data_IF_759648431307
#
_entry.id   IF_759648431307
#
_cell.length_a   1.000
_cell.length_b   1.000
_cell.length_c   1.000
_cell.angle_alpha   90.00
_cell.angle_beta   90.00
_cell.angle_gamma   90.00
#
_symmetry.space_group_name_H-M   'P 1'
#
loop_
_entity.id
_entity.type
_entity.pdbx_description
1 polymer ?
#
# COMPACT_ATOMS: atom_id res chain seq x y z
N UNK A 1 33.73 -35.80 7.64
CA UNK A 1 33.76 -34.36 7.10
C UNK A 1 32.35 -33.73 7.02
N UNK A 2 31.87 -33.16 7.82
CA UNK A 2 30.76 -32.78 8.35
C UNK A 2 30.64 -31.49 7.67
N UNK A 3 29.24 -30.87 6.64
CA UNK A 3 29.20 -29.96 6.19
C UNK A 3 27.54 -29.03 6.51
N UNK A 4 28.02 -28.23 7.26
CA UNK A 4 27.16 -27.39 7.43
C UNK A 4 26.33 -26.24 6.73
N UNK A 5 25.03 -26.89 6.24
CA UNK A 5 24.27 -26.18 5.68
C UNK A 5 24.28 -24.97 6.62
N UNK A 6 24.07 -23.59 6.10
CA UNK A 6 23.73 -22.45 6.21
C UNK A 6 22.43 -22.08 6.05
N UNK A 7 21.48 -21.59 6.60
CA UNK A 7 20.69 -21.50 7.22
C UNK A 7 20.63 -19.89 6.00
N UNK A 8 20.36 -18.84 5.20
CA UNK A 8 20.17 -17.75 4.68
C UNK A 8 19.51 -17.01 5.50
N UNK A 9 19.63 -16.34 6.64
CA UNK A 9 18.60 -15.62 7.75
C UNK A 9 17.96 -14.42 6.83
N UNK A 10 16.81 -14.60 6.77
CA UNK A 10 15.66 -13.29 5.92
C UNK A 10 15.88 -11.82 7.42
N UNK A 11 16.58 -11.29 6.48
CA UNK A 11 17.20 -10.05 6.76
C UNK A 11 15.91 -8.81 6.88
N UNK A 12 14.99 -9.32 8.05
CA UNK A 12 13.75 -8.13 8.50
C UNK A 12 14.07 -7.02 8.75
N UNK A 13 13.94 -6.27 7.43
CA UNK A 13 13.58 -5.51 7.47
C UNK A 13 12.13 -4.57 7.41
N UNK A 14 12.09 -5.19 9.37
CA UNK A 14 10.64 -4.61 9.66
C UNK A 14 11.07 -3.42 10.39
N UNK A 15 10.12 -2.03 9.37
CA UNK A 15 9.59 -0.91 10.35
C UNK A 15 8.88 -1.95 11.75
N UNK A 16 9.01 -1.78 13.04
CA UNK A 16 8.27 -2.09 13.67
C UNK A 16 7.30 -1.08 14.28
N UNK A 17 5.91 -1.21 13.55
CA UNK A 17 4.91 -0.73 13.37
C UNK A 17 4.44 -1.09 15.11
N UNK A 18 4.71 -0.02 15.92
CA UNK A 18 4.87 -0.19 17.46
C UNK A 18 4.13 0.99 18.25
N UNK A 19 2.62 1.13 18.51
CA UNK A 19 1.82 2.26 18.96
C UNK A 19 0.87 2.93 18.17
N UNK A 20 0.18 4.34 18.47
CA UNK A 20 -1.22 4.38 18.06
C UNK A 20 -1.84 4.40 16.55
N UNK A 21 -2.73 3.90 16.29
CA UNK A 21 -3.31 3.21 15.60
C UNK A 21 -3.12 4.35 14.10
N UNK A 22 -2.18 5.35 14.17
CA UNK A 22 -1.80 6.29 12.71
C UNK A 22 -0.66 5.77 12.01
N UNK A 23 -0.05 4.86 12.94
CA UNK A 23 1.68 3.95 12.49
C UNK A 23 1.05 3.03 11.02
N UNK A 24 -0.62 2.84 11.30
CA UNK A 24 -0.68 1.84 9.60
C UNK A 24 -1.95 2.73 9.31
N UNK A 25 -1.46 4.33 9.50
CA UNK A 25 -2.28 5.31 8.12
C UNK A 25 -1.25 5.16 7.21
N UNK A 26 -0.77 5.19 5.30
CA UNK A 26 -0.23 5.57 4.65
C UNK A 26 -1.57 6.90 4.28
N UNK A 27 -0.60 7.84 4.30
CA UNK A 27 -0.98 9.48 3.45
C UNK A 27 -0.83 9.27 2.20
N UNK A 28 -1.77 9.39 0.84
CA UNK A 28 -1.74 9.49 -0.09
C UNK A 28 -0.96 11.08 -0.80
N UNK A 29 -0.64 11.70 -1.30
CA UNK A 29 -0.07 12.82 -1.42
C UNK A 29 0.02 12.97 -2.74
N UNK A 30 -1.27 12.56 -3.70
CA UNK A 30 -1.55 12.76 -4.89
C UNK A 30 -2.20 14.38 -5.29
N UNK A 31 -1.07 15.06 -5.81
CA UNK A 31 -1.59 16.67 -6.16
C UNK A 31 -0.64 16.59 -7.27
N UNK A 32 -0.79 18.06 -8.57
CA UNK A 32 0.40 18.64 -9.22
C UNK A 32 0.94 19.81 -8.80
N UNK A 33 0.33 20.50 -7.66
CA UNK A 33 0.72 21.61 -6.72
C UNK A 33 1.61 21.21 -5.88
N UNK A 34 3.09 22.15 -5.99
CA UNK A 34 4.11 21.95 -5.50
C UNK A 34 4.28 22.20 -4.38
N UNK A 35 3.56 23.43 -2.97
CA UNK A 35 3.40 24.25 -2.33
C UNK A 35 2.12 23.51 -1.22
N UNK A 36 1.32 22.78 -1.61
CA UNK A 36 0.45 21.79 -1.34
C UNK A 36 1.15 20.53 -1.02
N UNK A 37 1.69 19.82 -2.04
CA UNK A 37 3.02 18.28 -1.65
C UNK A 37 3.93 19.22 -0.54
N UNK A 38 4.49 19.97 -0.83
CA UNK A 38 5.87 20.13 0.35
C UNK A 38 4.85 20.25 2.35
N UNK A 39 3.94 21.33 1.86
CA UNK A 39 2.75 21.46 3.31
C UNK A 39 2.59 19.85 3.52
N UNK A 40 1.55 19.31 2.96
CA UNK A 40 1.44 18.15 3.23
C UNK A 40 2.56 16.80 3.85
N UNK A 41 3.93 16.76 3.09
CA UNK A 41 4.78 16.28 3.68
C UNK A 41 5.11 16.74 5.15
N UNK A 42 5.54 17.93 5.11
CA UNK A 42 5.56 18.51 6.71
C UNK A 42 4.57 18.30 7.77
N UNK A 43 3.40 18.28 6.95
CA UNK A 43 2.17 18.10 8.05
C UNK A 43 1.72 17.15 8.81
N UNK A 44 1.98 15.85 7.65
CA UNK A 44 1.49 14.43 7.62
C UNK A 44 2.89 13.56 8.35
N UNK A 45 4.01 13.69 7.35
CA UNK A 45 5.21 12.73 7.79
C UNK A 45 5.35 12.62 9.15
N UNK A 46 6.02 13.31 10.44
CA UNK A 46 5.80 13.42 11.69
C UNK A 46 4.76 12.67 12.57
N UNK A 47 3.20 12.43 11.73
CA UNK A 47 2.00 12.00 12.76
C UNK A 47 1.91 11.26 12.01
N UNK A 48 1.93 10.22 11.30
CA UNK A 48 1.34 8.76 10.16
C UNK A 48 2.64 7.76 9.82
N UNK A 49 2.53 6.29 9.84
CA UNK A 49 3.45 5.84 9.40
C UNK A 49 4.05 5.77 8.09
N UNK A 50 3.47 6.06 7.01
CA UNK A 50 3.74 6.68 5.62
C UNK A 50 3.49 7.35 4.91
N UNK A 51 3.97 8.08 4.09
CA UNK A 51 3.89 8.89 3.17
C UNK A 51 4.12 8.00 1.69
N UNK A 52 3.20 8.02 0.70
CA UNK A 52 2.80 7.62 -0.49
C UNK A 52 3.12 8.62 -1.61
N UNK A 53 4.24 8.49 -2.64
CA UNK A 53 4.35 9.10 -3.63
C UNK A 53 3.61 8.56 -4.45
N UNK A 54 2.65 8.94 -4.97
CA UNK A 54 1.73 8.52 -6.47
C UNK A 54 2.31 8.66 -7.91
N UNK A 55 1.83 8.20 -8.60
CA UNK A 55 2.41 8.44 -10.24
C UNK A 55 2.07 10.09 -10.59
N UNK A 56 1.28 10.63 -10.02
CA UNK A 56 1.03 12.48 -10.28
C UNK A 56 2.06 13.05 -10.22
N UNK A 57 2.53 13.08 -8.54
CA UNK A 57 3.36 13.52 -7.99
C UNK A 57 4.74 13.27 -8.76
N UNK A 58 4.98 11.62 -8.51
CA UNK A 58 6.15 10.82 -9.34
C UNK A 58 6.52 11.82 -10.86
N UNK A 59 5.85 11.64 -12.05
CA UNK A 59 5.80 11.77 -13.46
C UNK A 59 6.20 13.36 -13.42
N UNK A 60 5.22 14.35 -12.32
CA UNK A 60 5.60 15.88 -12.80
C UNK A 60 7.10 16.18 -12.01
N UNK A 61 7.67 15.32 -10.93
CA UNK A 61 9.00 15.84 -10.55
C UNK A 61 9.91 15.08 -9.84
N UNK A 62 9.66 13.40 -10.32
CA UNK A 62 10.26 11.97 -10.24
C UNK A 62 11.31 12.82 -9.18
N UNK A 63 12.55 11.65 -8.71
CA UNK A 63 13.38 11.70 -7.71
C UNK A 63 13.48 13.14 -6.46
N UNK A 64 13.14 13.87 -7.04
CA UNK A 64 12.85 15.36 -5.99
C UNK A 64 11.61 15.54 -5.14
N UNK A 65 10.38 14.58 -5.47
CA UNK A 65 9.51 14.44 -4.88
C UNK A 65 9.91 13.61 -3.66
N UNK A 66 10.32 12.05 -4.20
CA UNK A 66 10.90 11.20 -2.74
C UNK A 66 11.90 12.19 -1.76
N UNK A 67 12.97 12.42 -1.97
CA UNK A 67 13.15 13.43 -1.35
C UNK A 67 13.04 14.35 -0.53
N UNK A 68 12.11 15.09 -0.97
CA UNK A 68 10.90 15.98 -0.47
C UNK A 68 10.06 15.12 1.22
N UNK A 69 9.42 14.52 0.33
CA UNK A 69 8.98 13.41 1.57
C UNK A 69 9.68 12.70 2.18
N UNK A 70 11.07 12.36 2.14
CA UNK A 70 12.14 11.26 3.05
C UNK A 70 12.48 12.66 4.23
N UNK A 71 12.34 13.79 3.86
CA UNK A 71 12.87 15.17 4.77
C UNK A 71 11.90 14.70 6.27
N UNK A 72 10.64 14.39 5.73
CA UNK A 72 9.74 14.23 6.81
C UNK A 72 9.15 12.92 7.41
N UNK A 73 9.36 12.34 6.32
CA UNK A 73 7.98 10.63 6.46
C UNK A 73 9.61 9.48 7.14
N UNK A 74 8.45 8.87 8.21
CA UNK A 74 8.87 7.71 8.97
C UNK A 74 9.45 6.57 7.82
N UNK A 75 8.71 6.35 7.04
CA UNK A 75 8.08 5.12 5.44
C UNK A 75 8.15 6.14 4.71
N UNK A 76 8.46 5.85 2.85
CA UNK A 76 8.01 6.43 1.98
C UNK A 76 7.65 4.86 1.19
N UNK A 77 6.20 5.45 0.39
CA UNK A 77 5.87 4.57 -0.32
C UNK A 77 5.62 4.91 -1.77
N UNK A 78 6.22 4.52 -2.49
CA UNK A 78 6.57 4.79 -3.90
C UNK A 78 5.31 3.81 -4.70
N UNK A 79 4.19 4.57 -5.09
CA UNK A 79 3.26 3.57 -5.79
C UNK A 79 3.38 4.09 -7.25
N UNK A 80 4.09 3.71 -7.98
CA UNK A 80 4.08 3.42 -9.47
C UNK A 80 2.95 2.14 -10.32
N UNK A 81 3.29 1.20 -9.56
CA UNK A 81 2.20 0.10 -10.34
C UNK A 81 3.06 -0.63 -11.64
N UNK A 82 4.44 -0.93 -11.39
CA UNK A 82 5.10 -1.13 -12.34
C UNK A 82 4.49 -2.53 -12.53
N UNK A 83 4.58 -2.86 -14.19
CA UNK A 83 4.09 -3.80 -14.90
C UNK A 83 4.51 -3.66 -16.46
N UNK A 84 5.20 -4.64 -16.59
CA UNK A 84 6.55 -4.86 -17.94
C UNK A 84 6.84 -6.16 -18.03
N UNK A 85 7.91 -6.54 -18.97
CA UNK A 85 8.35 -7.74 -18.67
C UNK A 85 9.66 -7.64 -17.69
N UNK A 86 10.21 -9.18 -17.45
CA UNK A 86 10.85 -9.41 -15.99
C UNK A 86 12.03 -8.32 -15.93
N UNK A 87 12.65 -8.51 -16.94
CA UNK A 87 14.28 -7.26 -16.81
C UNK A 87 14.01 -5.91 -16.54
N UNK A 88 12.30 -5.67 -17.07
CA UNK A 88 12.55 -4.03 -16.64
C UNK A 88 12.09 -3.64 -15.81
N UNK A 89 11.33 -4.57 -15.38
CA UNK A 89 10.72 -4.34 -13.88
C UNK A 89 11.76 -4.00 -12.75
N UNK A 90 12.67 -5.23 -12.81
CA UNK A 90 13.54 -5.74 -12.18
C UNK A 90 14.73 -4.21 -12.49
N UNK A 91 14.90 -3.67 -13.49
CA UNK A 91 15.93 -2.47 -13.36
C UNK A 91 15.08 -1.19 -12.82
N UNK A 92 13.90 -0.97 -12.94
CA UNK A 92 13.09 -0.52 -12.21
C UNK A 92 13.15 -0.14 -10.89
N UNK A 93 13.05 -1.55 -10.20
CA UNK A 93 13.18 -1.67 -8.88
C UNK A 93 14.42 -1.66 -8.45
N UNK A 94 15.53 -1.92 -9.24
CA UNK A 94 16.69 -1.25 -8.35
C UNK A 94 17.02 0.53 -8.83
N UNK A 95 16.80 0.97 -9.79
CA UNK A 95 16.16 2.50 -8.88
C UNK A 95 15.83 2.72 -8.39
N UNK A 96 14.53 2.35 -8.01
CA UNK A 96 13.94 2.35 -6.40
C UNK A 96 14.45 2.21 -5.23
N UNK A 97 15.14 1.29 -5.24
CA UNK A 97 16.22 1.49 -4.28
C UNK A 97 17.10 2.47 -4.08
N UNK A 98 17.73 2.94 -5.11
CA UNK A 98 18.82 3.91 -4.72
C UNK A 98 17.95 5.55 -4.49
N UNK A 99 16.85 5.27 -4.43
CA UNK A 99 15.69 6.30 -3.59
C UNK A 99 15.38 5.91 -2.45
N UNK A 100 15.90 5.29 -1.89
CA UNK A 100 15.76 5.04 -0.59
C UNK A 100 14.36 4.95 0.00
N UNK A 101 13.20 3.85 -0.69
CA UNK A 101 11.82 3.86 -0.52
C UNK A 101 11.93 2.58 0.11
N UNK A 102 10.77 2.58 0.98
CA UNK A 102 10.51 1.45 2.01
C UNK A 102 9.67 0.02 1.38
N UNK A 103 8.43 0.92 0.27
CA UNK A 103 7.46 0.52 -0.17
C UNK A 103 7.27 0.37 -1.37
N UNK A 104 6.97 -0.78 -2.87
CA UNK A 104 6.98 0.11 -4.09
C UNK A 104 6.15 -0.90 -4.43
N UNK A 105 4.71 -0.87 -5.73
CA UNK A 105 3.86 -1.20 -5.90
C UNK A 105 4.96 -1.85 -7.56
N UNK A 106 3.99 -3.30 -7.47
CA UNK A 106 3.86 -3.87 -9.05
C UNK A 106 2.70 -4.05 -9.56
N UNK A 107 2.31 -4.89 -10.58
CA UNK A 107 1.04 -5.42 -10.59
C UNK A 107 1.53 -7.18 -10.49
N UNK A 108 0.53 -7.67 -9.68
CA UNK A 108 0.49 -9.11 -9.62
C UNK A 108 0.12 -9.90 -11.47
N UNK A 109 -0.86 -9.04 -12.20
CA UNK A 109 -0.93 -9.55 -13.35
C UNK A 109 0.13 -9.70 -14.29
N UNK A 110 1.78 -9.16 -13.47
CA UNK A 110 2.87 -9.20 -14.76
C UNK A 110 3.30 -10.78 -14.24
N UNK A 111 2.55 -11.77 -13.38
CA UNK A 111 2.37 -13.36 -13.48
C UNK A 111 4.16 -13.30 -12.47
N UNK A 112 4.28 -14.35 -12.05
CA UNK A 112 5.36 -15.56 -10.92
C UNK A 112 6.94 -14.79 -11.93
N UNK A 113 6.93 -14.94 -12.54
CA UNK A 113 8.83 -14.57 -13.38
C UNK A 113 8.96 -13.41 -13.12
N UNK A 114 7.86 -11.83 -13.77
CA UNK A 114 8.30 -10.78 -13.35
C UNK A 114 8.11 -10.45 -11.79
N UNK A 115 7.15 -10.77 -11.06
CA UNK A 115 7.60 -10.87 -9.27
C UNK A 115 8.58 -11.01 -8.98
N UNK A 116 9.05 -12.16 -9.21
CA UNK A 116 10.57 -12.85 -9.17
C UNK A 116 11.71 -12.12 -8.99
N UNK A 117 11.74 -11.75 -10.37
CA UNK A 117 12.61 -10.77 -10.91
C UNK A 117 12.78 -9.78 -10.34
N UNK A 118 11.70 -8.95 -10.00
CA UNK A 118 11.49 -7.85 -9.02
C UNK A 118 11.62 -8.25 -7.41
N UNK A 119 11.88 -9.07 -6.72
CA UNK A 119 11.97 -9.66 -5.70
C UNK A 119 13.32 -9.80 -5.38
N UNK A 120 14.20 -10.32 -6.46
CA UNK A 120 15.00 -10.45 -6.51
C UNK A 120 16.12 -9.03 -6.98
N UNK A 121 15.77 -8.41 -7.50
CA UNK A 121 16.46 -6.81 -7.50
C UNK A 121 16.13 -5.56 -6.17
N UNK A 122 14.87 -6.30 -5.73
CA UNK A 122 14.99 -5.61 -4.06
C UNK A 122 15.40 -6.21 -3.23
N UNK A 123 15.80 -7.25 -3.44
CA UNK A 123 17.06 -7.44 -2.50
C UNK A 123 17.19 -7.16 -0.83
N UNK A 124 15.61 -7.62 -0.55
CA UNK A 124 15.39 -7.22 0.79
C UNK A 124 15.42 -6.13 1.56
N UNK A 125 15.39 -4.98 0.73
CA UNK A 125 15.71 -3.30 0.77
C UNK A 125 14.41 -3.24 0.61
N UNK A 126 13.77 -3.38 -0.27
CA UNK A 126 12.33 -2.75 -0.28
C UNK A 126 11.01 -3.78 -0.67
N UNK A 127 10.37 -3.21 0.20
CA UNK A 127 9.20 -4.19 0.37
C UNK A 127 7.89 -3.97 -1.01
N UNK A 128 8.30 -5.23 -1.45
CA UNK A 128 7.56 -5.08 -3.10
C UNK A 128 5.96 -5.67 -2.38
N UNK A 129 4.59 -4.65 -2.83
CA UNK A 129 3.71 -4.59 -2.55
C UNK A 129 2.53 -4.99 -4.29
N UNK A 130 2.20 -6.30 -4.41
CA UNK A 130 1.89 -6.68 -5.38
C UNK A 130 0.28 -6.30 -5.59
N UNK A 131 0.12 -5.15 -6.86
CA UNK A 131 -1.57 -4.66 -6.96
C UNK A 131 -2.38 -5.88 -7.59
N UNK A 132 -3.09 -5.88 -6.84
CA UNK A 132 -4.08 -7.41 -7.39
C UNK A 132 -5.12 -6.64 -8.27
N UNK A 133 -6.05 -6.44 -8.12
CA UNK A 133 -7.32 -6.29 -9.28
C UNK A 133 -7.81 -4.48 -8.65
N UNK A 134 -7.65 -3.81 -9.52
CA UNK A 134 -7.87 -2.56 -9.14
C UNK A 134 -9.29 -1.75 -8.57
N UNK A 135 -9.52 -1.17 -7.62
CA UNK A 135 -10.82 -0.95 -7.03
C UNK A 135 -12.04 -0.60 -7.88
N UNK A 136 -11.74 0.27 -8.88
CA UNK A 136 -12.82 0.89 -9.88
C UNK A 136 -12.89 -0.56 -10.44
N UNK A 137 -12.26 -1.17 -11.24
CA UNK A 137 -12.65 -2.62 -11.60
C UNK A 137 -14.13 -3.47 -11.07
N UNK A 138 -15.31 -3.32 -11.39
CA UNK A 138 -16.48 -3.99 -11.31
C UNK A 138 -17.10 -4.82 -12.30
N UNK A 139 -17.42 -6.19 -11.98
CA UNK A 139 -18.09 -7.54 -12.31
C UNK A 139 -17.76 -7.23 -14.31
N UNK A 140 -19.27 -6.57 -14.42
CA UNK A 140 -19.36 -6.08 -16.29
C UNK A 140 -17.94 -5.72 -16.70
N UNK A 141 -16.87 -4.78 -16.05
CA UNK A 141 -15.91 -4.33 -16.33
C UNK A 141 -14.75 -5.60 -16.91
N UNK A 142 -15.02 -6.25 -15.88
CA UNK A 142 -13.95 -7.94 -16.06
C UNK A 142 -14.10 -8.45 -16.58
N UNK A 143 -15.29 -8.68 -17.25
CA UNK A 143 -15.48 -10.17 -17.98
C UNK A 143 -15.88 -9.23 -19.73
N UNK A 144 -15.87 -7.64 -19.68
CA UNK A 144 -15.44 -7.16 -21.08
C UNK A 144 -13.94 -7.59 -21.18
N UNK A 145 -13.05 -7.18 -20.34
CA UNK A 145 -11.31 -7.68 -20.17
C UNK A 145 -11.34 -9.04 -20.57
N UNK A 146 -12.25 -10.23 -20.89
CA UNK A 146 -12.25 -11.35 -20.87
C UNK A 146 -11.35 -11.79 -19.92
N UNK A 147 -11.72 -11.70 -18.40
CA UNK A 147 -11.47 -12.14 -16.88
C UNK A 147 -12.37 -12.75 -16.10
N UNK A 148 -12.93 -14.09 -17.03
CA UNK A 148 -14.17 -14.52 -16.05
C UNK A 148 -13.92 -15.07 -14.82
N UNK A 149 -14.70 -15.35 -13.85
CA UNK A 149 -14.68 -15.89 -12.61
C UNK A 149 -14.48 -15.10 -11.46
N UNK A 150 -15.03 -13.87 -11.59
CA UNK A 150 -15.11 -12.71 -10.61
C UNK A 150 -13.32 -12.36 -10.00
N UNK A 151 -13.96 -11.37 -9.13
CA UNK A 151 -12.78 -10.50 -8.63
C UNK A 151 -12.21 -11.15 -7.65
N UNK A 152 -13.04 -11.65 -6.72
CA UNK A 152 -12.76 -12.48 -5.61
C UNK A 152 -11.62 -13.72 -5.37
N UNK A 153 -12.22 -14.84 -6.46
CA UNK A 153 -11.04 -15.80 -7.06
C UNK A 153 -9.76 -15.27 -7.55
N UNK A 154 -9.99 -14.43 -8.11
CA UNK A 154 -8.27 -13.88 -8.58
C UNK A 154 -8.01 -13.28 -7.80
N UNK A 155 -8.09 -12.39 -7.24
CA UNK A 155 -7.54 -11.39 -5.79
C UNK A 155 -6.49 -12.78 -4.90
N UNK A 156 -7.38 -13.85 -4.26
CA UNK A 156 -6.84 -14.95 -4.03
C UNK A 156 -5.76 -15.55 -4.44
N UNK A 157 -5.94 -15.91 -5.85
CA UNK A 157 -4.76 -16.55 -6.96
C UNK A 157 -3.56 -15.70 -6.83
N UNK A 158 -4.06 -14.57 -7.00
CA UNK A 158 -3.16 -13.25 -7.17
C UNK A 158 -2.42 -13.24 -6.16
N UNK A 159 -2.29 -13.26 -5.06
CA UNK A 159 -2.01 -12.62 -3.95
C UNK A 159 -0.97 -14.12 -2.97
N UNK A 160 -1.61 -15.58 -3.56
CA UNK A 160 -0.70 -16.71 -3.33
C UNK A 160 0.40 -16.73 -4.50
N UNK A 161 0.16 -16.43 -5.79
CA UNK A 161 1.36 -16.79 -6.48
C UNK A 161 2.45 -15.19 -6.71
N UNK A 162 1.78 -14.02 -6.26
CA UNK A 162 2.83 -12.87 -5.72
C UNK A 162 3.63 -13.72 -4.73
N UNK A 163 2.98 -13.94 -3.22
CA UNK A 163 3.99 -14.44 -1.77
C UNK A 163 4.82 -15.42 -2.67
N UNK A 164 4.41 -16.57 -3.43
CA UNK A 164 5.10 -17.47 -3.54
C UNK A 164 6.17 -16.93 -4.68
N UNK A 165 6.10 -15.89 -5.33
CA UNK A 165 7.10 -15.35 -6.18
C UNK A 165 8.07 -14.23 -5.24
N UNK A 166 7.80 -14.05 -3.87
CA UNK A 166 8.79 -12.75 -3.36
C UNK A 166 8.33 -11.59 -2.70
N UNK A 167 6.87 -11.44 -3.50
CA UNK A 167 6.04 -10.38 -2.50
C UNK A 167 6.21 -10.43 -1.91
N UNK A 168 6.00 -8.76 -0.73
CA UNK A 168 6.16 -8.71 0.58
C UNK A 168 4.79 -8.61 1.01
N UNK A 169 3.83 -8.26 0.76
CA UNK A 169 2.38 -7.68 0.61
C UNK A 169 1.49 -7.90 -1.16
N UNK A 170 0.53 -7.25 -0.66
CA UNK A 170 -0.72 -7.23 -1.80
C UNK A 170 -1.27 -5.64 -1.34
N UNK A 171 -1.57 -5.22 -2.34
CA UNK A 171 -2.56 -4.03 -2.73
C UNK A 171 -3.99 -4.57 -3.04
N UNK A 172 -4.72 -4.71 -2.12
CA UNK A 172 -6.00 -5.27 -2.35
C UNK A 172 -7.59 -3.95 -1.84
N UNK A 173 -8.85 -4.71 -2.41
CA UNK A 173 -9.98 -3.79 -1.78
C UNK A 173 -10.22 -4.30 -0.13
N UNK A 174 -10.56 -3.16 0.18
CA UNK A 174 -11.10 -3.52 1.66
C UNK A 174 -11.81 -4.53 1.71
N UNK A 175 -12.87 -4.97 0.90
CA UNK A 175 -14.06 -6.64 1.02
C UNK A 175 -13.48 -7.58 0.67
N UNK A 176 -11.94 -7.40 0.68
CA UNK A 176 -11.25 -8.66 0.10
C UNK A 176 -10.78 -9.09 1.17
N UNK A 177 -10.29 -8.06 2.02
CA UNK A 177 -9.44 -8.77 3.58
C UNK A 177 -9.71 -9.76 4.21
N UNK A 178 -11.01 -9.76 4.93
CA UNK A 178 -11.10 -11.12 5.76
C UNK A 178 -10.64 -12.35 4.79
N UNK A 179 -11.26 -12.69 3.46
CA UNK A 179 -10.43 -13.61 2.81
C UNK A 179 -8.95 -14.34 1.95
N UNK A 180 -8.29 -13.00 2.06
CA UNK A 180 -6.95 -12.71 1.94
C UNK A 180 -6.14 -12.91 3.28
N UNK A 181 -6.74 -12.44 4.56
CA UNK A 181 -6.26 -12.89 5.66
C UNK A 181 -6.34 -13.92 6.13
N UNK A 182 -7.24 -14.72 6.15
CA UNK A 182 -7.68 -16.33 6.38
C UNK A 182 -6.50 -17.28 5.25
N UNK A 183 -6.18 -17.12 3.71
CA UNK A 183 -5.85 -17.29 3.52
C UNK A 183 -3.95 -17.19 3.15
N UNK A 184 -3.54 -15.50 3.59
CA UNK A 184 -2.09 -15.26 3.78
C UNK A 184 -2.14 -15.00 4.90
N UNK A 185 -1.39 -15.55 6.06
CA UNK A 185 -1.30 -15.45 7.17
C UNK A 185 0.17 -14.02 7.38
N UNK A 186 -0.01 -13.78 8.54
CA UNK A 186 1.45 -12.82 8.36
C UNK A 186 2.62 -13.48 8.45
N UNK A 187 3.73 -12.68 8.13
CA UNK A 187 4.11 -11.64 7.86
C UNK A 187 3.53 -10.62 6.86
N UNK A 188 2.77 -11.29 5.79
CA UNK A 188 2.28 -10.95 4.05
C UNK A 188 1.72 -9.89 4.74
N UNK A 189 1.79 -8.94 3.55
CA UNK A 189 1.04 -7.83 4.29
C UNK A 189 -0.06 -7.10 3.33
N UNK A 190 -1.14 -7.22 4.15
CA UNK A 190 -2.46 -6.27 2.88
C UNK A 190 -2.61 -4.93 3.39
N UNK A 191 -2.87 -4.01 2.12
CA UNK A 191 -2.71 -3.11 2.46
C UNK A 191 -3.72 -2.43 1.41
N UNK A 192 -4.96 -1.77 2.26
CA UNK A 192 -6.28 -1.36 1.86
C UNK A 192 -6.22 -0.12 1.01
N UNK A 193 -6.40 0.54 0.17
CA UNK A 193 -7.11 1.83 -0.28
C UNK A 193 -8.16 1.92 0.22
N UNK A 194 -8.76 2.97 -0.70
CA UNK A 194 -10.61 3.32 -0.66
C UNK A 194 -11.09 3.36 0.85
N UNK A 195 -10.18 3.73 1.90
CA UNK A 195 -10.66 3.98 3.30
C UNK A 195 -11.39 5.71 3.15
N UNK A 196 -12.61 5.52 3.94
CA UNK A 196 -13.29 6.65 4.21
C UNK A 196 -13.32 6.36 5.59
N UNK A 197 -12.86 7.43 6.59
CA UNK A 197 -12.57 7.55 7.86
C UNK A 197 -14.51 7.72 7.85
N UNK A 198 -14.98 7.46 9.21
CA UNK A 198 -16.31 7.24 9.67
C UNK A 198 -17.05 8.87 9.57
N UNK A 199 -17.99 8.65 9.02
CA UNK A 199 -18.67 10.82 8.98
C UNK A 199 -18.44 10.76 7.25
N UNK A 200 -17.41 10.95 6.67
CA UNK A 200 -17.16 11.14 5.19
C UNK A 200 -18.07 10.10 4.15
N UNK A 201 -18.74 10.41 3.73
CA UNK A 201 -19.97 9.89 2.43
C UNK A 201 -18.81 9.76 1.48
N UNK A 202 -19.56 8.80 0.38
CA UNK A 202 -18.72 9.13 -1.16
C UNK A 202 -19.19 10.33 -1.52
N UNK A 203 -18.78 11.20 -2.20
CA UNK A 203 -19.02 12.16 -2.76
C UNK A 203 -19.29 12.26 -4.10
N UNK A 204 -19.75 12.92 -5.22
CA UNK A 204 -20.12 12.94 -6.39
C UNK A 204 -18.30 13.33 -6.53
N UNK A 205 -18.54 12.16 -7.70
CA UNK A 205 -17.08 11.94 -8.07
C UNK A 205 -15.48 11.34 -7.72
N UNK A 206 -16.58 10.62 -6.65
CA UNK A 206 -15.33 9.07 -6.21
C UNK A 206 -15.25 8.24 -7.13
N UNK A 207 -14.30 7.83 -7.20
CA UNK A 207 -13.58 6.63 -8.29
C UNK A 207 -13.58 5.38 -7.72
N UNK A 208 -13.58 5.20 -6.06
CA UNK A 208 -13.57 4.48 -5.58
C UNK A 208 -14.98 3.62 -4.83
N UNK A 209 -15.02 2.48 -5.70
CA UNK A 209 -16.56 1.46 -5.64
C UNK A 209 -16.81 0.80 -4.39
N UNK A 210 -15.46 0.11 -4.07
CA UNK A 210 -15.17 -0.30 -2.77
C UNK A 210 -14.41 0.13 -1.80
N UNK A 211 -15.37 0.53 -0.73
CA UNK A 211 -14.75 1.54 -0.06
C UNK A 211 -15.28 0.83 1.49
N UNK A 212 -14.50 0.67 2.86
CA UNK A 212 -14.60 0.72 3.91
C UNK A 212 -13.97 2.03 4.84
N UNK A 213 -14.69 2.30 6.19
CA UNK A 213 -14.24 2.73 7.42
C UNK A 213 -12.54 2.06 7.95
N UNK A 214 -11.63 2.95 8.13
CA UNK A 214 -10.21 2.96 9.00
C UNK A 214 -10.36 1.73 9.91
N UNK A 215 -11.18 1.74 10.79
CA UNK A 215 -11.55 0.93 12.14
C UNK A 215 -11.74 -0.27 11.41
N UNK A 216 -12.71 -0.49 10.81
CA UNK A 216 -13.21 -1.79 10.15
C UNK A 216 -12.36 -2.74 8.77
N UNK A 217 -11.48 -2.08 8.00
CA UNK A 217 -10.16 -2.44 7.50
C UNK A 217 -9.44 -2.71 8.56
N UNK A 218 -9.19 -2.22 8.97
CA UNK A 218 -7.60 -2.45 10.49
C UNK A 218 -8.01 -4.22 11.34
N UNK A 219 -9.56 -3.73 11.73
CA UNK A 219 -10.62 -5.13 12.38
C UNK A 219 -10.03 -6.31 11.48
N UNK A 220 -10.60 -5.68 10.01
CA UNK A 220 -10.49 -7.39 9.18
C UNK A 220 -9.41 -7.43 9.05
N UNK A 221 -7.85 -7.32 8.53
CA UNK A 221 -7.40 -7.79 8.55
C UNK A 221 -6.04 -6.82 7.93
N UNK A 222 -6.38 -5.52 7.57
CA UNK A 222 -5.17 -4.92 6.88
C UNK A 222 -4.07 -4.80 8.23
N UNK A 223 -3.28 -4.68 7.21
CA UNK A 223 -1.89 -4.28 7.73
C UNK A 223 -1.26 -2.59 7.44
N UNK A 224 -1.87 -1.68 6.87
CA UNK A 224 -2.06 -0.81 5.98
C UNK A 224 -3.25 0.03 5.91
N UNK A 225 -3.82 1.00 5.77
CA UNK A 225 -4.67 1.62 5.21
C UNK A 225 -4.22 2.84 4.69
N UNK A 226 -4.52 3.45 2.65
CA UNK A 226 -4.28 4.25 2.33
C UNK A 226 -5.58 4.81 2.27
N UNK A 227 -5.14 5.98 2.88
CA UNK A 227 -6.22 7.50 2.35
C UNK A 227 -5.14 8.78 2.27
N UNK A 228 -6.36 9.06 1.08
CA UNK A 228 -5.62 10.31 0.11
C UNK A 228 -6.84 11.40 0.33
N UNK A 229 -7.76 11.52 -0.52
CA UNK A 229 -9.07 13.23 -0.40
C UNK A 229 -9.26 13.30 0.74
N UNK A 230 -9.77 12.40 1.60
CA UNK A 230 -10.67 12.73 3.23
C UNK A 230 -9.57 13.41 3.98
N UNK A 231 -8.34 13.52 3.67
CA UNK A 231 -7.04 14.29 4.45
C UNK A 231 -6.67 15.17 3.44
N UNK A 232 -5.70 14.80 2.49
CA UNK A 232 -4.80 15.91 1.82
C UNK A 232 -5.77 17.15 1.32
N UNK A 233 -6.38 17.20 0.94
CA UNK A 233 -6.93 18.45 0.38
C UNK A 233 -8.52 19.31 1.54
N UNK A 234 -8.54 18.25 2.63
CA UNK A 234 -9.13 18.73 3.62
C UNK A 234 -9.55 20.34 4.12
N UNK A 235 -10.10 20.78 4.36
CA UNK A 235 -10.11 22.31 4.73
C UNK A 235 -9.40 22.83 6.12
N UNK A 236 -9.62 21.39 7.04
CA UNK A 236 -8.94 21.46 8.20
C UNK A 236 -8.10 20.02 8.33
N UNK A 237 -7.16 19.80 8.49
CA UNK A 237 -6.14 18.59 8.02
C UNK A 237 -6.14 18.01 9.17
N UNK A 238 -6.14 18.87 10.76
CA UNK A 238 -5.47 18.87 11.75
C UNK A 238 -6.89 18.21 12.16
N UNK A 239 -8.28 18.53 12.23
CA UNK A 239 -9.05 18.05 12.48
C UNK A 239 -9.43 16.48 12.06
N UNK A 240 -9.32 16.92 11.00
CA UNK A 240 -9.69 15.41 10.07
C UNK A 240 -8.71 13.92 10.42
N UNK A 241 -7.24 14.49 10.62
CA UNK A 241 -6.63 13.19 11.17
C UNK A 241 -6.93 12.95 12.83
N UNK A 242 -7.01 14.34 13.53
CA UNK A 242 -7.62 13.92 14.97
C UNK A 242 -8.96 12.96 15.02
N UNK A 243 -9.90 12.85 13.82
CA UNK A 243 -10.88 12.61 14.22
C UNK A 243 -10.45 10.66 13.79
N UNK A 244 -9.56 10.81 12.68
CA UNK A 244 -9.21 9.29 12.30
C UNK A 244 -9.00 8.36 13.25
N UNK A 245 -7.80 9.11 13.98
CA UNK A 245 -6.91 8.71 15.37
C UNK A 245 -7.95 8.24 16.56
N UNK A 246 -8.97 8.94 16.52
CA UNK A 246 -10.44 8.47 17.65
C UNK A 246 -10.93 7.56 16.85
N UNK A 247 -11.29 7.47 15.54
CA UNK A 247 -11.94 5.98 15.14
C UNK A 247 -11.11 4.38 15.15
N UNK A 248 -10.22 5.32 15.41
CA UNK A 248 -9.09 3.95 15.18
C UNK A 248 -8.24 3.19 16.87
N UNK A 249 -8.52 4.22 17.58
CA UNK A 249 -8.26 3.91 19.19
C UNK A 249 -9.32 3.45 19.64
N UNK A 250 -10.81 3.65 19.19
CA UNK A 250 -12.08 3.10 19.77
C UNK A 250 -12.35 2.20 19.53
N UNK A 251 -11.91 1.78 18.11
CA UNK A 251 -12.02 0.24 17.67
C UNK A 251 -11.37 -0.70 18.54
N UNK A 252 -9.95 -0.41 18.32
CA UNK A 252 -8.92 -0.56 19.24
C UNK A 252 -9.31 -1.09 21.11
N UNK A 253 -10.03 -0.03 21.43
CA UNK A 253 -10.22 -0.55 22.74
C UNK A 253 -11.59 -1.46 22.61
N UNK A 254 -12.18 -1.37 21.49
CA UNK A 254 -13.75 -2.30 21.43
C UNK A 254 -13.43 -4.04 21.53
N UNK A 255 -12.17 -4.28 20.97
CA UNK A 255 -11.49 -5.40 20.49
C UNK A 255 -10.83 -5.99 21.81
N UNK A 256 -10.30 -5.22 22.89
CA UNK A 256 -9.71 -5.53 23.77
C UNK A 256 -10.96 -6.20 25.38
N UNK A 257 -12.31 -5.73 25.17
CA UNK A 257 -12.96 -6.08 26.05
C UNK A 257 -14.13 -6.67 25.25
#
# INVERSE_FOLDING_TARGET
MSTKGGDPGASEATVAIGGSGLNQVVVALDTNERDSFERWCAFFGPRVGVLKVGLEAYVRWGPPAIESARRHARAIFLDLKLHDIPNTVAGAVRSARELDVDYLTIHAAGGPAMIAAAAEAADGRVALLAVTVLTHLDEPTLERLDMPGGSARRVLLWAHLARAAGAAGVVCSPLELAALRAAEPRPFRLVAPGIRPAGHGSGAGDDQRRTATAAAAIATGADLIVIGRPLTPAPDPEAALAALASELEDSARSARD
#
